data_IF_994616162152
#
_entry.id   IF_994616162152
#
_cell.length_a   1.000
_cell.length_b   1.000
_cell.length_c   1.000
_cell.angle_alpha   90.00
_cell.angle_beta   90.00
_cell.angle_gamma   90.00
#
_symmetry.space_group_name_H-M   'P 1'
#
loop_
_entity.id
_entity.type
_entity.pdbx_description
1 polymer ?
#
# COMPACT_ATOMS: atom_id res chain seq x y z
N UNK A 1 -3.83 -1.86 -20.93
CA UNK A 1 -2.98 -2.49 -20.36
C UNK A 1 -3.26 -2.07 -18.59
N UNK A 2 -3.21 -3.26 -17.39
CA UNK A 2 -3.85 -3.63 -16.03
C UNK A 2 -3.05 -2.54 -15.65
N UNK A 3 -3.27 -1.60 -14.06
CA UNK A 3 -2.43 -0.88 -13.56
C UNK A 3 -1.23 -1.43 -12.93
N UNK A 4 -1.71 -2.69 -12.45
CA UNK A 4 -0.43 -3.44 -12.03
C UNK A 4 0.95 -3.67 -13.06
N UNK A 5 0.44 -4.07 -14.27
CA UNK A 5 1.53 -3.85 -15.40
C UNK A 5 2.28 -2.67 -15.57
N UNK A 6 1.75 -1.29 -15.78
CA UNK A 6 2.04 -0.44 -15.50
C UNK A 6 2.89 0.46 -14.65
N UNK A 7 2.44 0.05 -13.31
CA UNK A 7 3.33 0.25 -12.05
C UNK A 7 4.66 -0.21 -11.91
N UNK A 8 4.84 -1.95 -12.67
CA UNK A 8 5.88 -2.58 -12.61
C UNK A 8 6.62 -2.03 -13.77
N UNK A 9 6.47 -1.57 -14.98
CA UNK A 9 7.19 -1.34 -15.76
C UNK A 9 7.69 0.47 -15.30
N UNK A 10 7.43 0.84 -14.50
CA UNK A 10 7.73 2.39 -14.05
C UNK A 10 8.86 1.76 -12.93
N UNK A 11 8.31 1.01 -11.66
CA UNK A 11 9.74 0.58 -11.31
C UNK A 11 10.64 -0.13 -11.64
N UNK A 12 10.75 -0.62 -12.94
CA UNK A 12 11.74 -1.83 -13.72
C UNK A 12 12.14 -0.46 -14.10
N UNK A 13 11.98 0.23 -15.12
CA UNK A 13 12.81 1.57 -15.42
C UNK A 13 13.82 2.62 -14.44
N UNK A 14 12.82 2.34 -13.26
CA UNK A 14 13.71 2.88 -12.02
C UNK A 14 14.47 2.27 -11.59
N UNK A 15 14.92 1.18 -11.82
CA UNK A 15 15.72 -0.05 -11.50
C UNK A 15 15.08 -0.40 -10.20
N UNK A 16 14.12 -0.25 -9.35
CA UNK A 16 13.54 -0.70 -8.19
C UNK A 16 13.26 -2.53 -8.14
N UNK A 17 12.72 -2.70 -9.60
CA UNK A 17 12.52 -4.26 -9.18
C UNK A 17 13.48 -4.75 -10.61
N UNK A 18 13.24 -5.92 -11.27
CA UNK A 18 13.86 -6.69 -11.85
C UNK A 18 12.80 -7.54 -11.80
N UNK A 19 12.79 -8.23 -13.94
CA UNK A 19 11.60 -9.40 -13.85
C UNK A 19 12.44 -10.89 -14.18
N UNK A 20 12.46 -12.02 -13.34
CA UNK A 20 12.57 -13.09 -13.55
C UNK A 20 11.74 -13.73 -14.35
N UNK A 21 12.21 -15.01 -14.91
CA UNK A 21 10.98 -16.50 -15.34
C UNK A 21 12.50 -17.75 -14.53
N UNK A 22 11.49 -18.17 -14.30
CA UNK A 22 11.77 -19.52 -13.51
C UNK A 22 12.19 -20.26 -14.64
N UNK A 23 13.32 -21.45 -14.74
CA UNK A 23 14.27 -21.87 -15.90
C UNK A 23 13.09 -23.25 -15.89
N UNK A 24 11.94 -23.70 -15.24
CA UNK A 24 10.88 -24.47 -14.90
C UNK A 24 9.68 -24.44 -15.23
N UNK A 25 9.59 -22.76 -15.31
CA UNK A 25 8.09 -22.26 -15.37
C UNK A 25 8.06 -21.12 -16.08
N UNK A 26 8.27 -20.89 -17.75
CA UNK A 26 8.26 -20.09 -18.31
C UNK A 26 7.05 -19.22 -18.65
N UNK A 27 5.91 -19.79 -18.26
CA UNK A 27 4.33 -18.38 -18.42
C UNK A 27 4.24 -17.29 -17.69
N UNK A 28 5.27 -17.90 -16.31
CA UNK A 28 4.84 -16.94 -15.09
C UNK A 28 6.21 -16.15 -15.36
N UNK A 29 6.05 -14.87 -14.95
CA UNK A 29 6.27 -13.51 -14.60
C UNK A 29 7.15 -13.54 -13.06
N UNK A 30 8.03 -13.27 -12.43
CA UNK A 30 8.18 -12.87 -10.91
C UNK A 30 9.11 -11.46 -11.06
N UNK A 31 8.88 -10.59 -10.40
CA UNK A 31 9.42 -9.66 -9.89
C UNK A 31 10.20 -9.55 -8.48
N UNK A 32 11.22 -9.00 -8.58
CA UNK A 32 11.87 -9.21 -7.19
C UNK A 32 12.85 -7.73 -7.08
N UNK A 33 12.79 -7.08 -5.86
CA UNK A 33 13.56 -6.00 -5.66
C UNK A 33 15.21 -6.17 -5.73
N UNK A 34 15.63 -5.12 -6.76
CA UNK A 34 16.96 -5.08 -6.29
C UNK A 34 17.67 -4.79 -5.37
N UNK A 35 19.00 -4.41 -5.17
CA UNK A 35 19.43 -3.69 -4.01
C UNK A 35 18.91 -2.23 -3.54
N UNK A 36 18.65 -1.29 -4.91
CA UNK A 36 18.59 -0.22 -4.48
C UNK A 36 16.78 -0.17 -3.84
N UNK A 37 16.13 -1.19 -4.69
CA UNK A 37 14.74 -1.93 -5.08
C UNK A 37 14.52 -1.54 -3.00
N UNK A 38 15.02 -2.61 -2.40
CA UNK A 38 15.14 -3.04 -0.95
C UNK A 38 15.43 -1.61 -0.26
N UNK A 39 16.66 -0.92 -0.34
CA UNK A 39 16.85 0.16 0.28
C UNK A 39 16.13 1.36 -0.10
N UNK A 40 14.63 1.22 -0.65
CA UNK A 40 13.72 1.89 -0.76
C UNK A 40 12.34 1.26 -0.45
N UNK A 41 12.01 -0.10 -0.18
CA UNK A 41 11.49 -0.39 0.66
C UNK A 41 10.96 -0.08 1.88
N UNK A 42 12.59 -0.42 2.48
CA UNK A 42 13.01 0.01 4.37
C UNK A 42 12.85 1.20 3.88
N UNK A 43 12.80 1.95 3.35
CA UNK A 43 13.28 3.49 3.68
C UNK A 43 10.98 4.11 3.68
N UNK A 44 10.43 3.47 2.76
CA UNK A 44 9.49 3.23 3.07
C UNK A 44 8.37 2.95 4.06
N UNK A 45 8.95 1.55 4.45
CA UNK A 45 8.24 0.72 5.33
C UNK A 45 8.85 1.80 6.96
N UNK A 46 10.00 2.32 7.09
CA UNK A 46 10.16 2.85 8.45
C UNK A 46 8.87 4.43 8.28
N UNK A 47 8.74 5.09 7.14
CA UNK A 47 7.95 6.17 7.12
C UNK A 47 6.23 5.44 7.48
N UNK A 48 6.12 4.20 6.84
CA UNK A 48 4.58 4.00 7.20
C UNK A 48 4.33 3.46 8.54
N UNK A 49 5.87 2.81 9.69
CA UNK A 49 5.60 2.91 10.80
C UNK A 49 5.57 4.54 11.58
N UNK A 50 6.35 5.22 10.99
CA UNK A 50 6.08 6.67 11.72
C UNK A 50 4.63 7.65 11.63
N UNK A 51 4.08 7.29 10.02
CA UNK A 51 2.77 7.51 9.95
C UNK A 51 1.90 6.96 10.87
N UNK A 52 1.93 5.21 10.78
CA UNK A 52 0.73 4.32 11.73
C UNK A 52 1.60 4.85 13.72
N UNK A 53 2.35 5.12 14.03
CA UNK A 53 2.49 5.73 14.95
C UNK A 53 2.14 7.14 15.81
N UNK A 54 1.89 7.76 14.68
CA UNK A 54 1.40 9.85 14.56
C UNK A 54 0.22 9.38 14.93
N UNK A 55 -0.60 8.65 14.38
CA UNK A 55 -1.99 8.18 13.89
C UNK A 55 -2.88 7.29 15.87
N UNK A 56 -1.63 6.59 16.00
CA UNK A 56 -2.03 6.00 17.17
C UNK A 56 -2.47 7.03 18.38
N UNK A 57 -1.17 7.82 18.42
CA UNK A 57 -1.15 8.80 19.56
C UNK A 57 -2.06 9.65 19.52
N UNK A 58 -2.42 9.83 17.86
CA UNK A 58 -3.78 10.79 17.70
C UNK A 58 -5.15 10.24 18.80
N UNK A 59 -5.31 8.83 18.34
CA UNK A 59 -6.41 8.03 18.52
C UNK A 59 -6.62 7.53 20.01
N UNK A 60 -5.21 7.37 20.55
CA UNK A 60 -4.99 7.13 22.18
C UNK A 60 -5.33 8.47 23.10
N UNK A 61 -5.40 9.46 22.26
CA UNK A 61 -6.14 10.69 23.28
C UNK A 61 -7.71 10.68 23.28
N UNK A 62 -8.02 9.85 22.87
CA UNK A 62 -9.69 9.50 22.80
C UNK A 62 -10.19 8.74 23.31
N UNK A 63 -11.39 8.51 24.25
CA UNK A 63 -12.12 7.74 25.30
C UNK A 63 -12.26 6.19 24.19
N UNK A 64 -12.91 5.62 24.88
CA UNK A 64 -13.34 3.85 24.13
C UNK A 64 -14.92 4.52 23.30
N UNK A 65 -15.68 4.93 23.96
CA UNK A 65 -16.87 5.84 23.56
C UNK A 65 -16.66 6.43 21.91
N UNK A 66 -15.73 7.40 22.40
CA UNK A 66 -15.20 8.34 20.86
C UNK A 66 -14.62 7.46 19.74
N UNK A 67 -13.58 6.80 20.50
CA UNK A 67 -13.19 5.90 19.47
C UNK A 67 -14.28 5.22 18.69
N UNK A 68 -15.09 4.69 18.97
CA UNK A 68 -16.47 3.64 18.59
C UNK A 68 -17.08 4.82 17.70
N UNK A 69 -17.64 6.02 18.07
CA UNK A 69 -17.83 7.01 17.38
C UNK A 69 -17.46 7.67 15.92
N UNK A 70 -15.91 7.51 16.12
CA UNK A 70 -14.95 7.99 15.11
C UNK A 70 -15.01 6.76 13.75
N UNK A 71 -14.88 5.54 14.46
CA UNK A 71 -15.25 4.35 13.71
C UNK A 71 -16.38 4.32 13.09
N UNK A 72 -17.38 4.53 13.60
CA UNK A 72 -18.98 4.51 13.05
C UNK A 72 -18.77 5.18 11.77
N UNK A 73 -18.37 7.27 12.01
CA UNK A 73 -18.25 7.99 11.40
C UNK A 73 -17.56 7.40 10.12
N UNK A 74 -16.01 7.19 10.04
CA UNK A 74 -15.38 6.80 9.14
C UNK A 74 -16.12 5.52 8.55
N UNK A 75 -16.59 4.59 8.71
CA UNK A 75 -17.83 3.59 8.17
C UNK A 75 -18.50 3.96 7.59
N UNK A 76 -19.64 4.93 7.63
CA UNK A 76 -20.57 5.67 6.95
C UNK A 76 -19.94 6.30 5.78
N UNK A 77 -18.76 7.32 5.85
CA UNK A 77 -18.46 8.30 4.94
C UNK A 77 -17.81 7.29 4.10
N UNK A 78 -16.84 6.01 4.16
CA UNK A 78 -16.13 5.40 3.14
C UNK A 78 -17.69 4.86 2.39
N UNK A 79 -18.50 3.75 2.72
CA UNK A 79 -19.93 4.00 2.59
C UNK A 79 -20.35 5.22 1.40
N UNK A 80 -20.13 5.85 1.50
CA UNK A 80 -21.01 6.71 0.97
C UNK A 80 -20.46 6.87 -0.44
N UNK A 81 -18.53 7.30 -0.38
CA UNK A 81 -17.86 7.68 -1.43
C UNK A 81 -18.00 5.79 -2.13
N UNK A 82 -18.50 4.59 -1.22
CA UNK A 82 -18.70 3.80 -2.73
C UNK A 82 -19.78 3.59 -3.02
N UNK A 83 -20.85 3.62 -2.75
CA UNK A 83 -22.19 4.38 -3.55
C UNK A 83 -21.97 5.35 -4.62
N UNK A 84 -21.44 6.13 -4.29
CA UNK A 84 -21.08 7.05 -5.74
C UNK A 84 -20.51 6.77 -7.42
N UNK A 85 -19.73 5.50 -6.93
CA UNK A 85 -19.03 5.45 -8.47
C UNK A 85 -20.09 4.10 -9.08
N UNK A 86 -21.39 3.84 -8.65
CA UNK A 86 -22.33 3.36 -8.99
C UNK A 86 -23.17 3.83 -9.91
N UNK A 87 -23.49 5.40 -9.82
CA UNK A 87 -23.88 5.91 -10.67
C UNK A 87 -23.99 6.36 -11.98
#
# INVERSE_FOLDING_TARGET
MGAVSKICRRLQSKGAIEKIKLADNQKEIFFILTTEGEKLFHTHELLHQQSQAKWITLFEQYDQNERLAIKRFLADVANRFRHKEKA
#
